data_IF_619836829640
#
_entry.id   IF_619836829640
#
_cell.length_a   1.000
_cell.length_b   1.000
_cell.length_c   1.000
_cell.angle_alpha   90.00
_cell.angle_beta   90.00
_cell.angle_gamma   90.00
#
_symmetry.space_group_name_H-M   'P 1'
#
loop_
_entity.id
_entity.type
_entity.pdbx_description
1 polymer ?
#
# COMPACT_ATOMS: atom_id res chain seq x y z
N UNK A 1 -20.06 61.27 15.59
CA UNK A 1 -20.02 60.86 14.92
C UNK A 1 -19.35 59.43 13.61
N UNK A 2 -19.36 58.59 13.96
CA UNK A 2 -20.32 57.58 12.56
C UNK A 2 -18.92 57.18 11.91
N UNK A 3 -19.08 55.58 12.29
CA UNK A 3 -18.98 54.74 11.35
C UNK A 3 -18.18 54.30 10.32
N UNK A 4 -17.32 52.92 9.87
CA UNK A 4 -17.46 52.27 9.24
C UNK A 4 -15.76 51.49 9.25
N UNK A 5 -15.67 50.17 9.10
CA UNK A 5 -15.98 48.61 9.23
C UNK A 5 -15.46 47.86 8.84
N UNK A 6 -15.49 46.68 9.75
CA UNK A 6 -14.26 46.06 9.92
C UNK A 6 -13.85 45.05 8.82
N UNK A 7 -12.28 45.02 8.96
CA UNK A 7 -11.75 44.05 7.56
C UNK A 7 -11.15 43.17 8.21
N UNK A 8 -12.26 42.13 7.75
CA UNK A 8 -12.36 40.89 8.69
C UNK A 8 -10.45 39.98 8.68
N UNK A 9 -10.08 39.67 9.90
CA UNK A 9 -9.03 38.18 9.73
C UNK A 9 -8.92 37.71 8.79
N UNK A 10 -7.70 37.54 7.76
CA UNK A 10 -6.96 36.26 7.15
C UNK A 10 -6.42 35.50 7.92
N UNK A 11 -6.89 34.47 8.17
CA UNK A 11 -6.00 33.45 8.69
C UNK A 11 -4.99 33.24 8.38
N UNK A 12 -3.92 32.28 8.90
CA UNK A 12 -2.43 32.64 8.57
C UNK A 12 -2.57 30.85 8.10
N UNK A 13 -3.00 31.01 6.85
CA UNK A 13 -2.65 29.67 5.51
C UNK A 13 -0.98 29.51 5.51
N UNK A 14 -1.34 27.89 6.45
CA UNK A 14 -0.25 27.10 6.95
C UNK A 14 -0.27 26.75 5.40
N UNK A 15 1.06 26.84 5.32
CA UNK A 15 1.56 26.21 3.48
C UNK A 15 1.64 24.74 4.17
N UNK A 16 0.53 23.57 4.14
CA UNK A 16 1.18 22.48 4.23
C UNK A 16 2.00 22.28 3.14
N UNK A 17 3.30 22.33 3.78
CA UNK A 17 4.27 21.41 2.88
C UNK A 17 3.96 20.46 1.93
N UNK A 18 3.84 20.02 0.56
CA UNK A 18 4.36 18.93 0.34
C UNK A 18 5.68 18.36 0.59
N UNK A 19 5.58 17.29 1.69
CA UNK A 19 6.59 16.39 2.38
C UNK A 19 6.48 15.68 0.74
N UNK A 20 7.67 15.91 0.13
CA UNK A 20 7.72 15.11 -1.05
C UNK A 20 7.84 13.75 -0.27
N UNK A 21 6.60 12.66 -0.42
CA UNK A 21 6.69 11.17 -0.37
C UNK A 21 7.81 10.68 -0.66
N UNK A 22 9.10 10.56 -0.32
CA UNK A 22 10.37 10.09 -1.48
C UNK A 22 9.94 8.35 -0.88
N UNK A 23 8.67 7.41 -1.37
CA UNK A 23 8.80 6.19 -1.29
C UNK A 23 9.49 5.93 -2.62
N UNK A 24 10.74 4.98 -1.85
CA UNK A 24 11.03 4.51 -2.84
C UNK A 24 10.01 3.59 -4.05
N UNK A 25 11.02 3.06 -5.33
CA UNK A 25 10.00 2.48 -5.98
C UNK A 25 10.28 1.06 -5.75
N UNK A 26 9.37 -0.21 -6.11
CA UNK A 26 9.78 -1.34 -6.73
C UNK A 26 11.04 -1.66 -7.17
N UNK A 27 12.00 -2.50 -7.35
CA UNK A 27 12.89 -2.31 -7.85
C UNK A 27 12.66 -3.14 -9.38
N UNK A 28 13.31 -2.38 -10.35
CA UNK A 28 12.98 -3.22 -11.80
C UNK A 28 12.50 -5.02 -12.11
N UNK A 29 13.68 -5.36 -11.50
CA UNK A 29 13.51 -6.60 -11.13
C UNK A 29 12.21 -7.17 -10.99
N UNK A 30 11.72 -6.78 -9.50
CA UNK A 30 10.25 -6.96 -8.98
C UNK A 30 9.22 -6.95 -10.28
N UNK A 31 9.30 -5.36 -11.13
CA UNK A 31 8.18 -4.81 -11.75
C UNK A 31 8.34 -5.62 -13.27
N UNK A 32 9.53 -6.21 -13.62
CA UNK A 32 9.35 -7.08 -14.48
C UNK A 32 8.74 -8.25 -14.42
N UNK A 33 8.87 -9.54 -13.38
CA UNK A 33 8.36 -10.37 -12.76
C UNK A 33 6.90 -10.33 -12.87
N UNK A 34 6.66 -9.14 -11.80
CA UNK A 34 5.17 -8.57 -11.57
C UNK A 34 4.64 -8.61 -13.08
N UNK A 35 4.70 -7.51 -14.08
CA UNK A 35 4.37 -7.49 -15.34
C UNK A 35 4.20 -9.01 -16.16
N UNK A 36 5.42 -10.17 -16.09
CA UNK A 36 5.60 -11.17 -16.55
C UNK A 36 4.23 -12.02 -16.15
N UNK A 37 3.78 -11.87 -14.97
CA UNK A 37 2.76 -12.57 -13.98
C UNK A 37 1.47 -12.26 -14.39
N UNK A 38 1.10 -10.94 -14.77
CA UNK A 38 -0.02 -10.45 -15.15
C UNK A 38 -0.31 -10.36 -16.14
N UNK A 39 0.84 -10.83 -17.15
CA UNK A 39 0.78 -10.82 -18.91
C UNK A 39 0.60 -12.63 -18.88
N UNK A 40 0.87 -13.46 -18.45
CA UNK A 40 0.35 -15.02 -18.43
C UNK A 40 -0.53 -15.49 -17.71
N UNK A 41 -1.15 -14.84 -16.56
CA UNK A 41 -2.18 -15.22 -15.48
C UNK A 41 -3.24 -14.30 -15.87
N UNK A 42 -3.54 -13.44 -16.62
CA UNK A 42 -4.41 -12.23 -16.74
C UNK A 42 -5.05 -11.89 -15.57
N UNK A 43 -4.33 -11.22 -14.70
CA UNK A 43 -4.13 -10.36 -13.47
C UNK A 43 -4.20 -8.86 -13.60
N UNK A 44 -4.97 -8.32 -13.11
CA UNK A 44 -4.27 -6.65 -13.00
C UNK A 44 -2.99 -6.80 -11.65
N UNK A 45 -2.27 -5.61 -11.86
CA UNK A 45 -1.12 -5.04 -11.09
C UNK A 45 -1.63 -4.27 -9.90
N UNK A 46 -1.99 -4.85 -8.84
CA UNK A 46 -2.33 -3.38 -7.62
C UNK A 46 -1.38 -3.35 -6.70
N UNK A 47 -1.06 -1.60 -6.74
CA UNK A 47 -0.07 -1.29 -5.85
C UNK A 47 -0.44 0.05 -4.94
N UNK A 48 -1.85 -0.32 -4.32
CA UNK A 48 -2.41 -0.09 -3.30
C UNK A 48 -1.79 0.00 -1.86
N UNK A 49 -1.69 -1.20 -1.85
CA UNK A 49 -0.65 -1.99 -0.47
C UNK A 49 1.12 -1.29 -0.71
N UNK A 50 1.32 -1.00 -1.71
CA UNK A 50 2.71 -0.63 -1.94
C UNK A 50 2.91 0.83 -0.93
N UNK A 51 2.45 2.05 -0.58
CA UNK A 51 2.83 2.81 0.30
C UNK A 51 2.62 2.24 1.73
N UNK A 52 1.32 1.78 2.11
CA UNK A 52 1.08 1.10 3.45
C UNK A 52 2.32 -0.04 3.97
N UNK A 53 2.72 -0.19 3.37
CA UNK A 53 3.64 -1.65 2.91
C UNK A 53 4.91 -1.10 3.85
N UNK A 54 5.59 -0.04 3.15
CA UNK A 54 6.90 1.00 3.50
C UNK A 54 6.39 1.23 4.96
N UNK A 55 5.45 1.97 4.84
CA UNK A 55 5.05 2.77 6.54
C UNK A 55 4.71 2.03 7.53
N UNK A 56 4.50 0.99 7.39
CA UNK A 56 4.05 -0.67 8.32
C UNK A 56 2.46 -0.40 8.61
N UNK A 57 1.34 0.23 8.10
CA UNK A 57 0.42 0.41 8.09
C UNK A 57 -0.40 -0.79 7.90
N UNK A 58 0.63 -1.57 6.43
CA UNK A 58 0.21 -2.52 6.04
C UNK A 58 0.50 -4.50 6.60
N UNK A 59 -0.61 -5.09 7.05
CA UNK A 59 0.84 -6.55 7.00
C UNK A 59 0.10 -7.62 6.36
N UNK A 60 0.82 -8.40 6.32
CA UNK A 60 0.50 -10.29 6.16
C UNK A 60 -0.19 -10.61 7.57
N UNK A 61 -1.58 -11.33 7.04
CA UNK A 61 -2.38 -11.66 8.07
C UNK A 61 -2.48 -13.51 8.00
N UNK A 62 -1.47 -13.97 9.15
CA UNK A 62 -1.91 -15.31 8.89
C UNK A 62 -3.08 -15.88 9.47
N UNK A 63 -3.52 -17.00 9.08
CA UNK A 63 -5.06 -17.21 9.61
C UNK A 63 -4.45 -18.82 10.46
N UNK A 64 -5.53 -18.94 11.36
CA UNK A 64 -5.19 -20.45 12.14
C UNK A 64 -5.24 -21.10 11.06
N UNK A 65 -5.45 -21.52 9.77
CA UNK A 65 -5.65 -22.66 8.76
C UNK A 65 -4.59 -22.63 8.01
N UNK A 66 -3.50 -21.52 8.32
CA UNK A 66 -2.51 -21.65 7.40
C UNK A 66 -2.94 -20.58 6.23
N UNK A 67 -3.74 -19.88 6.23
CA UNK A 67 -4.01 -19.16 5.09
C UNK A 67 -3.51 -17.55 5.37
N UNK A 68 -3.53 -17.10 4.27
CA UNK A 68 -2.49 -15.21 4.42
C UNK A 68 -3.48 -14.37 4.12
N UNK A 69 -3.60 -13.74 4.31
CA UNK A 69 -4.39 -12.12 3.56
C UNK A 69 -3.60 -11.48 3.98
N UNK A 70 -3.97 -9.83 3.06
CA UNK A 70 -2.90 -8.44 3.20
C UNK A 70 -4.05 -8.40 3.86
N UNK A 71 -3.44 -7.13 4.90
CA UNK A 71 -4.89 -6.08 5.84
C UNK A 71 -3.94 -5.10 6.22
N UNK A 72 -4.93 -4.25 5.45
CA UNK A 72 -4.54 -2.47 5.96
C UNK A 72 -5.28 -2.25 7.01
N UNK A 73 -6.67 -2.53 7.06
CA UNK A 73 -7.00 -2.37 8.25
C UNK A 73 -8.59 -3.36 8.53
N UNK A 74 -9.79 -3.09 9.15
CA UNK A 74 -10.59 -3.91 9.59
C UNK A 74 -11.44 -4.34 8.19
N UNK A 75 -11.88 -3.25 7.81
CA UNK A 75 -12.55 -3.12 6.45
C UNK A 75 -11.86 -3.43 4.93
N UNK A 76 -10.35 -3.30 4.80
CA UNK A 76 -9.72 -3.21 3.99
C UNK A 76 -8.55 -4.45 4.10
N UNK A 77 -8.61 -5.96 3.27
CA UNK A 77 -8.22 -6.83 3.58
C UNK A 77 -8.40 -7.69 1.97
N UNK A 78 -7.32 -8.14 1.69
CA UNK A 78 -7.15 -9.06 0.75
C UNK A 78 -7.97 -10.53 0.20
N UNK A 79 -8.44 -11.15 -0.29
CA UNK A 79 -8.66 -12.50 -0.57
C UNK A 79 -7.39 -13.16 0.25
N UNK A 80 -7.65 -14.65 0.49
CA UNK A 80 -6.79 -15.21 0.44
C UNK A 80 -5.01 -14.94 -0.83
N UNK A 81 -4.46 -15.27 -0.19
CA UNK A 81 -2.77 -15.23 -0.64
C UNK A 81 -2.47 -16.82 -1.12
N UNK A 82 -2.74 -17.08 -2.38
CA UNK A 82 -2.24 -18.22 -3.47
C UNK A 82 -0.93 -18.45 -3.54
N UNK A 83 -0.14 -17.01 -3.91
CA UNK A 83 1.37 -17.82 -4.30
C UNK A 83 2.03 -16.39 -3.40
N UNK A 84 3.15 -16.24 -3.13
CA UNK A 84 4.13 -15.72 -2.70
C UNK A 84 5.41 -15.46 -2.72
N UNK A 85 5.91 -14.60 -3.26
CA UNK A 85 7.44 -14.57 -4.00
C UNK A 85 7.93 -13.73 -3.58
N UNK A 86 9.58 -14.04 -3.01
CA UNK A 86 10.21 -12.87 -2.64
C UNK A 86 11.12 -12.55 -3.99
N UNK A 87 11.56 -11.28 -3.95
CA UNK A 87 12.19 -10.41 -5.22
C UNK A 87 13.04 -9.25 -5.01
N UNK A 88 14.34 -9.32 -4.33
CA UNK A 88 14.88 -8.33 -3.42
C UNK A 88 14.57 -7.99 -2.21
N UNK A 89 14.20 -6.69 -2.30
CA UNK A 89 13.30 -5.97 -1.21
C UNK A 89 11.63 -5.86 -1.40
N UNK A 90 11.45 -6.63 -2.04
CA UNK A 90 10.00 -6.34 -2.67
C UNK A 90 9.39 -8.11 -2.33
N UNK A 91 8.05 -8.03 -2.41
CA UNK A 91 7.16 -8.72 -2.38
C UNK A 91 6.26 -8.94 -3.67
N UNK A 92 6.20 -10.01 -4.64
CA UNK A 92 5.31 -10.09 -5.69
C UNK A 92 3.68 -11.39 -4.70
N UNK A 93 3.01 -10.73 -4.48
CA UNK A 93 1.81 -11.32 -3.76
C UNK A 93 0.77 -11.93 -4.55
N UNK A 94 -0.03 -13.08 -4.85
CA UNK A 94 -0.60 -13.22 -5.81
C UNK A 94 -2.15 -13.48 -5.17
N UNK A 95 -3.51 -13.22 -5.26
CA UNK A 95 -4.74 -13.89 -4.84
C UNK A 95 -5.14 -14.23 -6.09
N UNK A 96 -6.56 -14.84 -5.84
CA UNK A 96 -6.75 -15.49 -7.18
C UNK A 96 -7.17 -14.79 -8.02
N UNK A 97 -7.55 -13.24 -7.82
CA UNK A 97 -7.84 -12.43 -9.54
C UNK A 97 -7.30 -10.80 -9.77
N UNK A 98 -5.90 -10.89 -8.41
CA UNK A 98 -5.07 -9.82 -8.68
C UNK A 98 -3.15 -10.12 -7.93
N UNK A 99 -2.55 -9.17 -8.49
CA UNK A 99 -1.37 -9.37 -8.12
C UNK A 99 -1.04 -8.13 -7.08
N UNK A 100 -0.07 -8.31 -5.88
CA UNK A 100 0.21 -6.79 -5.19
C UNK A 100 1.53 -6.84 -5.28
N UNK A 101 1.90 -5.62 -5.10
CA UNK A 101 3.07 -5.36 -4.92
C UNK A 101 3.62 -4.68 -3.22
N UNK A 102 4.25 -5.29 -2.54
CA UNK A 102 4.34 -4.57 -1.06
C UNK A 102 6.05 -4.72 -1.11
N UNK A 103 6.36 -3.95 0.46
CA UNK A 103 7.91 -3.88 0.50
C UNK A 103 8.13 -4.70 1.55
N UNK A 104 9.53 -6.01 0.96
CA UNK A 104 10.00 -6.75 2.59
C UNK A 104 9.75 -6.45 3.62
N UNK A 105 10.13 -5.16 3.76
CA UNK A 105 9.94 -4.20 5.40
C UNK A 105 7.98 -4.68 6.01
N UNK A 106 7.41 -5.30 5.06
CA UNK A 106 5.95 -5.42 6.10
C UNK A 106 5.56 -6.35 6.93
N UNK A 107 5.28 -6.26 7.63
CA UNK A 107 4.89 -6.58 9.25
C UNK A 107 4.08 -8.58 9.07
N UNK A 108 4.45 -9.11 9.54
CA UNK A 108 3.56 -10.57 9.49
C UNK A 108 3.17 -10.38 10.93
N UNK A 109 1.78 -10.63 11.20
CA UNK A 109 0.98 -11.08 12.22
C UNK A 109 0.24 -12.57 12.24
N UNK A 110 -0.26 -12.82 13.25
CA UNK A 110 -0.95 -14.11 13.06
C UNK A 110 -2.37 -12.77 13.53
N UNK A 111 -3.30 -13.34 13.05
CA UNK A 111 -4.73 -13.03 12.90
C UNK A 111 -5.82 -14.28 13.38
N UNK A 112 -6.25 -13.85 14.55
CA UNK A 112 -7.23 -14.95 15.31
C UNK A 112 -8.57 -14.91 14.74
#
# INVERSE_FOLDING_TARGET
>A
MSTRLDEKSAALVKSSGSEELNYRLPSETTLKHAVKLGIVDDKPILMDYWTASLEQKAVIGGRDNGEKILVKNQDEYTSTIQKFYKSGEDYIIMTENSIYLVSAEIQKRKIS
#
